data_IF_225493442993
#
_entry.id   IF_225493442993
#
_cell.length_a   1.000
_cell.length_b   1.000
_cell.length_c   1.000
_cell.angle_alpha   90.00
_cell.angle_beta   90.00
_cell.angle_gamma   90.00
#
_symmetry.space_group_name_H-M   'P 1'
#
loop_
_entity.id
_entity.type
_entity.pdbx_description
1 polymer ?
#
# COMPACT_ATOMS: atom_id res chain seq x y z
N UNK A 1 -4.37 -10.71 14.06
CA UNK A 1 -4.53 -9.31 12.71
C UNK A 1 -4.10 -8.26 13.32
N UNK A 2 -3.22 -7.62 13.10
CA UNK A 2 -2.61 -6.60 12.72
C UNK A 2 -3.32 -5.32 11.68
N UNK A 3 -3.19 -4.40 12.26
CA UNK A 3 -3.59 -3.03 11.49
C UNK A 3 -2.17 -2.38 11.07
N UNK A 4 -1.83 -2.31 9.81
CA UNK A 4 -0.27 -1.62 9.67
C UNK A 4 -0.63 -0.19 8.69
N UNK A 5 -0.36 0.75 9.20
CA UNK A 5 -0.05 1.93 8.60
C UNK A 5 1.27 1.82 7.57
N UNK A 6 0.98 2.39 6.64
CA UNK A 6 1.96 2.17 5.29
C UNK A 6 2.60 3.81 4.61
N UNK A 7 3.09 4.74 4.72
CA UNK A 7 3.32 5.57 4.35
C UNK A 7 4.42 5.34 2.91
N UNK A 8 3.75 6.15 1.95
CA UNK A 8 4.61 6.22 0.89
C UNK A 8 4.48 5.19 -0.04
N UNK A 9 3.24 4.07 0.07
CA UNK A 9 3.00 3.08 -0.53
C UNK A 9 3.47 2.52 -2.43
N UNK A 10 3.19 4.68 -3.31
CA UNK A 10 2.91 4.89 -4.41
C UNK A 10 4.63 4.91 -5.06
N UNK A 11 5.37 4.56 -4.07
CA UNK A 11 6.99 4.66 -4.34
C UNK A 11 7.55 3.18 -4.41
N UNK A 12 8.98 2.98 -5.34
CA UNK A 12 9.72 1.94 -5.18
C UNK A 12 9.22 0.68 -4.17
N UNK A 13 10.10 1.51 -2.99
CA UNK A 13 10.06 -0.03 -2.02
C UNK A 13 8.34 0.06 -1.28
N UNK A 14 7.55 0.79 -0.98
CA UNK A 14 6.14 0.83 -0.35
C UNK A 14 5.82 0.07 -0.91
N UNK A 15 5.66 0.13 -2.53
CA UNK A 15 4.53 -0.78 -3.27
C UNK A 15 5.30 -2.14 -3.16
N UNK A 16 6.31 -2.30 -3.24
CA UNK A 16 7.02 -4.03 -2.86
C UNK A 16 6.56 -4.74 -1.66
N UNK A 17 6.84 -3.31 -0.68
CA UNK A 17 6.70 -3.78 1.12
C UNK A 17 5.41 -4.17 1.30
N UNK A 18 4.40 -2.87 0.62
CA UNK A 18 3.00 -3.61 0.23
C UNK A 18 3.06 -5.34 0.02
N UNK A 19 2.87 -5.51 -0.97
CA UNK A 19 2.58 -6.55 -1.64
C UNK A 19 3.47 -7.78 -1.42
N UNK A 20 4.44 -7.76 -0.61
CA UNK A 20 5.74 -8.88 0.01
C UNK A 20 4.41 -8.94 1.68
N UNK A 21 3.95 -7.94 2.17
CA UNK A 21 3.43 -7.75 3.49
C UNK A 21 1.95 -8.86 3.60
N UNK A 22 1.28 -8.50 2.43
CA UNK A 22 0.21 -9.29 1.81
C UNK A 22 0.10 -10.77 2.01
N UNK A 23 0.75 -11.11 1.15
CA UNK A 23 1.73 -12.17 0.84
C UNK A 23 1.37 -13.55 2.03
N UNK A 24 2.38 -12.71 3.39
CA UNK A 24 3.38 -13.14 3.98
C UNK A 24 2.10 -13.15 5.22
N UNK A 25 1.11 -12.15 5.52
CA UNK A 25 -0.02 -12.10 6.32
C UNK A 25 -0.90 -11.32 5.62
N UNK A 26 -2.10 -12.53 4.94
CA UNK A 26 -2.86 -12.66 4.20
C UNK A 26 -4.40 -11.78 5.53
N UNK A 27 -4.31 -12.05 6.69
CA UNK A 27 -5.21 -11.62 7.78
C UNK A 27 -4.78 -10.41 8.40
N UNK A 28 -3.62 -9.47 8.13
CA UNK A 28 -4.00 -8.36 8.88
C UNK A 28 -4.09 -7.45 7.74
N UNK A 29 -4.58 -6.14 7.74
CA UNK A 29 -5.19 -5.22 7.32
C UNK A 29 -4.09 -3.64 6.77
N UNK A 30 -4.20 -3.68 5.55
CA UNK A 30 -2.50 -2.77 5.27
C UNK A 30 -3.52 -1.34 5.42
N UNK A 31 -3.24 -0.77 5.80
CA UNK A 31 -3.65 1.11 5.37
C UNK A 31 -2.73 2.07 4.30
N UNK A 32 -2.56 2.42 4.13
CA UNK A 32 -2.07 3.16 3.18
C UNK A 32 -2.52 4.44 2.83
N UNK A 33 -1.17 5.78 3.13
CA UNK A 33 -1.34 7.16 3.36
C UNK A 33 -0.47 7.81 2.27
N UNK A 34 -0.64 7.90 1.33
CA UNK A 34 0.16 8.65 0.19
C UNK A 34 -0.36 9.93 -0.33
N UNK A 35 0.54 10.57 -0.28
CA UNK A 35 0.54 12.16 -1.28
C UNK A 35 0.59 12.05 -2.36
N UNK A 36 1.17 11.02 -2.97
CA UNK A 36 1.82 10.69 -4.31
C UNK A 36 2.50 12.56 -5.17
N UNK A 37 3.39 12.71 -4.44
CA UNK A 37 4.27 13.46 -5.24
C UNK A 37 4.85 12.86 -6.07
N UNK A 38 6.06 13.63 -6.86
CA UNK A 38 7.08 13.49 -7.69
C UNK A 38 7.29 11.92 -7.87
N UNK A 39 8.15 11.16 -6.82
CA UNK A 39 7.85 9.87 -6.72
C UNK A 39 6.80 9.07 -6.73
N UNK A 40 5.94 9.22 -6.63
CA UNK A 40 4.74 8.50 -6.19
C UNK A 40 3.59 8.41 -7.79
N UNK A 41 4.12 7.04 -8.06
CA UNK A 41 3.15 6.41 -9.18
C UNK A 41 1.82 5.71 -9.41
N UNK A 42 0.84 5.73 -9.94
CA UNK A 42 -0.55 5.03 -9.42
C UNK A 42 -0.38 3.97 -10.14
N UNK A 43 0.43 2.99 -11.28
CA UNK A 43 0.86 2.19 -11.70
C UNK A 43 1.66 1.69 -10.77
N UNK A 44 2.85 1.41 -9.44
CA UNK A 44 3.33 0.71 -9.01
C UNK A 44 2.38 -0.22 -8.21
N UNK A 45 1.00 0.36 -7.68
CA UNK A 45 0.45 -1.22 -6.92
C UNK A 45 -0.32 -1.89 -7.34
N UNK A 46 0.03 -1.79 -8.58
CA UNK A 46 -0.57 -3.02 -9.76
C UNK A 46 -2.34 -3.17 -9.40
N UNK A 47 -2.57 -4.30 -10.41
CA UNK A 47 -4.36 -5.17 -10.23
C UNK A 47 -4.01 -5.49 -8.52
N UNK A 48 -4.31 -4.64 -7.64
CA UNK A 48 -4.45 -4.85 -6.26
C UNK A 48 -5.88 -6.07 -6.50
N UNK A 49 -5.98 -7.11 -6.15
CA UNK A 49 -7.31 -8.68 -5.89
C UNK A 49 -7.51 -7.98 -4.43
N UNK A 50 -8.74 -8.20 -4.35
CA UNK A 50 -9.89 -8.35 -3.04
C UNK A 50 -8.91 -8.69 -2.02
N UNK A 51 -8.96 -7.74 -1.41
CA UNK A 51 -8.32 -7.56 0.25
C UNK A 51 -8.67 -6.36 0.67
N UNK A 52 -9.10 -5.56 1.65
CA UNK A 52 -9.61 -4.26 2.34
C UNK A 52 -8.02 -3.67 2.85
N UNK A 53 -7.66 -2.93 1.10
CA UNK A 53 -6.59 -1.97 1.13
C UNK A 53 -7.41 -0.65 1.29
N UNK A 54 -7.99 0.19 2.57
CA UNK A 54 -8.08 1.04 2.53
C UNK A 54 -6.80 1.80 2.12
N UNK A 55 -6.99 2.80 1.15
CA UNK A 55 -5.70 4.10 0.34
C UNK A 55 -6.45 5.39 0.68
N UNK A 56 -5.68 6.10 1.07
CA UNK A 56 -6.38 7.35 1.26
C UNK A 56 -4.67 8.73 0.63
N UNK A 57 -5.13 9.67 -0.29
CA UNK A 57 -4.16 10.66 -0.66
C UNK A 57 -4.57 11.90 0.13
N UNK A 58 -3.80 12.25 0.72
CA UNK A 58 -3.21 13.70 1.18
C UNK A 58 -3.53 14.56 0.25
N UNK A 59 -4.37 15.43 0.04
CA UNK A 59 -4.51 16.80 -0.29
C UNK A 59 -3.64 17.56 0.41
#
# INVERSE_FOLDING_TARGET
>A
MRRVLVTGRMGFIGSNFVRYWRERHPADIVVNLDLLTYAGNMRNPGRSGRGAALSFRLR
#
